data_IF_631923650854
#
_entry.id   IF_631923650854
#
_cell.length_a   1.000
_cell.length_b   1.000
_cell.length_c   1.000
_cell.angle_alpha   90.00
_cell.angle_beta   90.00
_cell.angle_gamma   90.00
#
_symmetry.space_group_name_H-M   'P 1'
#
loop_
_entity.id
_entity.type
_entity.pdbx_description
1 polymer ?
#
# COMPACT_ATOMS: atom_id res chain seq x y z
N UNK A 1 0.41 19.39 -7.09
CA UNK A 1 0.05 18.85 -8.83
C UNK A 1 -0.58 18.24 -9.19
N UNK A 2 -1.26 18.05 -10.35
CA UNK A 2 -2.09 17.49 -10.56
C UNK A 2 -1.95 16.28 -11.31
N UNK A 3 -2.55 14.84 -11.25
CA UNK A 3 -2.49 13.83 -11.93
C UNK A 3 -3.33 12.99 -12.72
N UNK A 4 -3.28 13.32 -13.78
CA UNK A 4 -4.55 12.59 -14.50
C UNK A 4 -4.33 10.93 -15.27
N UNK A 5 -5.33 10.68 -15.10
CA UNK A 5 -5.51 9.21 -15.49
C UNK A 5 -4.88 8.58 -16.99
N UNK A 6 -5.41 9.91 -17.54
CA UNK A 6 -3.94 9.98 -18.91
C UNK A 6 -2.90 10.10 -19.08
N UNK A 7 -2.14 10.59 -17.97
CA UNK A 7 -0.43 10.78 -17.52
C UNK A 7 0.27 9.78 -17.67
N UNK A 8 1.52 9.27 -18.37
CA UNK A 8 2.10 8.02 -18.77
C UNK A 8 2.76 8.55 -17.11
N UNK A 9 2.58 7.55 -16.18
CA UNK A 9 3.39 7.24 -15.12
C UNK A 9 3.96 6.26 -15.22
N UNK A 10 5.18 6.06 -14.39
CA UNK A 10 6.43 4.87 -14.91
C UNK A 10 6.95 4.93 -13.52
N UNK A 11 7.14 3.47 -12.97
CA UNK A 11 7.82 2.98 -11.68
C UNK A 11 9.37 2.70 -12.68
N UNK A 12 10.02 3.34 -11.89
CA UNK A 12 11.94 3.27 -11.81
C UNK A 12 12.33 2.36 -11.21
N UNK A 13 12.74 1.51 -11.61
CA UNK A 13 13.43 0.43 -10.92
C UNK A 13 15.14 1.10 -10.68
N UNK A 14 15.51 1.64 -9.59
CA UNK A 14 17.15 2.11 -9.06
C UNK A 14 18.02 1.25 -8.44
N UNK A 15 19.04 0.78 -9.02
CA UNK A 15 19.93 0.30 -8.54
C UNK A 15 21.96 0.33 -8.85
N UNK A 16 22.38 0.50 -7.52
CA UNK A 16 23.68 0.60 -8.20
C UNK A 16 24.54 -0.46 -8.89
N UNK A 17 24.07 -1.84 -8.77
CA UNK A 17 24.25 -2.98 -9.08
C UNK A 17 23.37 -4.09 -9.40
N UNK A 18 23.82 -5.06 -10.37
CA UNK A 18 22.89 -6.06 -10.73
C UNK A 18 22.16 -7.12 -9.41
N UNK A 19 23.34 -6.52 -8.50
CA UNK A 19 23.42 -8.16 -7.66
C UNK A 19 22.77 -7.67 -6.41
N UNK A 20 22.66 -5.72 -6.15
CA UNK A 20 21.53 -5.18 -5.18
C UNK A 20 20.14 -5.25 -5.40
N UNK A 21 19.41 -5.10 -4.25
CA UNK A 21 18.08 -4.71 -4.33
C UNK A 21 18.10 -3.52 -4.92
N UNK A 22 16.85 -3.34 -6.00
CA UNK A 22 16.52 -2.09 -6.77
C UNK A 22 15.83 -1.36 -5.72
N UNK A 23 15.61 -0.27 -5.41
CA UNK A 23 15.06 0.70 -4.88
C UNK A 23 13.61 0.74 -5.82
N UNK A 24 12.53 0.74 -5.67
CA UNK A 24 11.29 1.50 -6.43
C UNK A 24 11.03 2.62 -6.05
N UNK A 25 11.09 3.64 -7.68
CA UNK A 25 10.61 4.76 -7.49
C UNK A 25 9.62 5.33 -8.39
N UNK A 26 8.55 6.34 -8.02
CA UNK A 26 7.52 6.44 -8.21
C UNK A 26 8.38 7.95 -9.67
N UNK A 27 7.55 8.01 -10.97
CA UNK A 27 8.38 8.92 -11.71
C UNK A 27 6.89 9.24 -12.52
N UNK A 28 7.12 10.65 -12.43
CA UNK A 28 6.25 11.71 -13.32
C UNK A 28 7.24 12.25 -14.71
N UNK A 29 7.32 11.69 -15.94
CA UNK A 29 7.94 11.93 -16.77
C UNK A 29 7.07 13.66 -16.90
N UNK A 30 7.88 14.64 -17.54
CA UNK A 30 7.63 15.97 -17.75
C UNK A 30 7.74 15.82 -19.48
N UNK A 31 6.30 16.31 -20.05
CA UNK A 31 6.47 15.70 -21.59
C UNK A 31 7.45 16.91 -22.61
N UNK A 32 8.23 17.95 -22.26
CA UNK A 32 8.86 18.64 -22.95
C UNK A 32 10.23 18.49 -22.41
N UNK A 33 11.17 19.10 -24.00
CA UNK A 33 12.53 18.73 -23.55
C UNK A 33 13.14 19.69 -22.70
N UNK A 34 13.58 18.99 -21.51
CA UNK A 34 14.59 19.98 -21.15
C UNK A 34 14.36 19.89 -19.69
N UNK A 35 12.85 20.01 -18.99
CA UNK A 35 12.55 19.76 -18.31
C UNK A 35 12.95 18.27 -17.22
N UNK A 36 13.25 18.42 -16.16
CA UNK A 36 13.64 17.30 -15.16
C UNK A 36 12.14 16.37 -14.98
N UNK A 37 12.53 14.95 -15.12
CA UNK A 37 11.39 13.83 -14.37
C UNK A 37 11.28 14.36 -12.82
N UNK A 38 10.34 14.22 -12.85
CA UNK A 38 9.99 14.59 -11.13
C UNK A 38 9.67 12.72 -10.73
N UNK A 39 10.64 12.88 -9.55
CA UNK A 39 11.09 11.37 -9.29
C UNK A 39 10.80 11.24 -7.27
N UNK A 40 10.08 10.33 -7.04
CA UNK A 40 10.08 9.92 -5.64
C UNK A 40 10.30 8.69 -5.66
N UNK A 41 11.48 8.43 -4.42
CA UNK A 41 12.15 7.12 -3.99
C UNK A 41 11.21 6.61 -3.20
N UNK A 42 10.02 5.27 -3.59
CA UNK A 42 9.80 4.34 -2.12
C UNK A 42 10.47 3.98 -1.29
N UNK A 43 10.28 3.47 -0.19
CA UNK A 43 11.06 2.64 0.95
C UNK A 43 11.05 1.21 0.09
N UNK A 44 10.20 0.76 -0.77
CA UNK A 44 9.68 -0.27 -1.44
C UNK A 44 11.08 -1.36 -2.36
N UNK A 45 11.88 -2.06 -2.13
CA UNK A 45 13.08 -2.80 -2.78
C UNK A 45 12.66 -4.22 -3.17
N UNK A 46 13.01 -4.53 -4.95
CA UNK A 46 13.00 -5.53 -5.59
C UNK A 46 14.17 -5.97 -5.28
N UNK A 47 14.26 -7.26 -5.13
CA UNK A 47 15.17 -8.38 -5.05
C UNK A 47 15.84 -8.37 -6.35
N UNK A 48 17.19 -8.74 -6.65
CA UNK A 48 18.22 -8.86 -7.58
C UNK A 48 17.41 -10.13 -9.02
N UNK A 49 17.05 -11.22 -7.88
CA UNK A 49 16.50 -11.96 -8.49
C UNK A 49 14.79 -12.21 -9.36
N UNK A 50 14.40 -11.36 -8.48
CA UNK A 50 13.00 -10.85 -9.08
C UNK A 50 12.93 -10.11 -10.07
N UNK A 51 13.78 -9.08 -10.16
CA UNK A 51 14.15 -8.18 -11.49
C UNK A 51 14.25 -9.01 -12.64
N UNK A 52 15.01 -9.62 -12.66
CA UNK A 52 15.31 -10.51 -13.68
C UNK A 52 14.20 -11.54 -14.40
N UNK A 53 13.13 -12.03 -13.50
CA UNK A 53 12.07 -12.89 -13.84
C UNK A 53 11.36 -12.08 -14.25
N UNK A 54 10.77 -10.61 -13.44
CA UNK A 54 9.26 -9.99 -13.40
C UNK A 54 9.59 -8.77 -14.48
N UNK A 55 10.42 -8.31 -14.85
CA UNK A 55 10.85 -6.74 -14.91
C UNK A 55 12.06 -6.78 -16.48
N UNK A 56 11.43 -6.54 -17.74
CA UNK A 56 12.41 -7.02 -18.84
C UNK A 56 12.91 -5.19 -19.39
N UNK A 57 12.39 -4.39 -18.43
CA UNK A 57 13.07 -2.97 -18.40
C UNK A 57 12.86 -2.41 -16.71
N UNK A 58 13.67 -1.43 -16.91
CA UNK A 58 13.99 -0.24 -15.62
C UNK A 58 12.83 0.52 -15.45
N UNK A 59 12.22 0.73 -16.46
CA UNK A 59 10.97 1.36 -16.38
C UNK A 59 9.99 0.44 -17.00
N UNK A 60 8.44 0.43 -15.96
CA UNK A 60 7.71 -0.08 -15.74
C UNK A 60 6.36 1.01 -15.91
N UNK A 61 5.57 0.99 -17.03
CA UNK A 61 4.20 1.99 -16.52
C UNK A 61 3.18 1.53 -15.59
N UNK A 62 2.80 2.46 -15.09
CA UNK A 62 1.82 2.13 -14.18
C UNK A 62 0.49 1.27 -14.94
N UNK A 63 -0.11 0.58 -14.13
CA UNK A 63 -1.28 -0.21 -14.87
C UNK A 63 -2.67 0.11 -14.37
N UNK A 64 -3.33 0.19 -14.81
CA UNK A 64 -4.66 0.17 -14.34
C UNK A 64 -5.16 0.03 -13.15
N UNK A 65 -4.41 -1.00 -12.46
CA UNK A 65 -4.67 -1.39 -10.93
C UNK A 65 -3.95 -0.98 -10.52
N UNK A 66 -3.16 0.08 -10.73
CA UNK A 66 -1.88 0.39 -9.41
C UNK A 66 -2.73 1.89 -9.69
N UNK A 67 -3.06 2.69 -10.85
CA UNK A 67 -4.22 3.59 -10.61
C UNK A 67 -5.61 3.74 -10.01
N UNK A 68 -6.13 2.93 -10.07
CA UNK A 68 -7.50 2.40 -9.23
C UNK A 68 -7.14 2.20 -8.13
N UNK A 69 -6.25 1.83 -7.77
CA UNK A 69 -5.85 1.50 -5.72
C UNK A 69 -5.12 2.73 -5.56
N UNK A 70 -4.58 3.46 -6.28
CA UNK A 70 -4.19 4.92 -6.16
C UNK A 70 -5.73 5.63 -5.32
N UNK A 71 -6.23 5.76 -6.28
CA UNK A 71 -7.79 6.59 -6.50
C UNK A 71 -8.03 6.23 -4.92
N UNK A 72 -8.95 4.79 -4.73
CA UNK A 72 -9.46 3.92 -3.64
C UNK A 72 -8.55 4.48 -2.53
N UNK A 73 -7.21 4.49 -2.05
CA UNK A 73 -6.60 4.89 -1.25
C UNK A 73 -6.66 6.48 -0.53
N UNK A 74 -6.66 7.33 -1.60
CA UNK A 74 -7.15 8.74 -1.93
C UNK A 74 -8.11 8.97 -1.12
N UNK A 75 -9.36 8.78 -2.07
CA UNK A 75 -10.70 8.67 -1.38
C UNK A 75 -11.00 8.46 0.01
N UNK A 76 -10.41 7.26 0.74
CA UNK A 76 -10.49 6.60 1.85
C UNK A 76 -9.22 7.48 3.18
N UNK A 77 -8.64 7.32 2.29
CA UNK A 77 -7.28 8.11 3.66
C UNK A 77 -7.38 9.74 3.27
N UNK A 78 -8.58 10.71 2.78
CA UNK A 78 -8.33 11.88 2.97
C UNK A 78 -10.24 12.55 2.67
N UNK A 79 -10.61 11.64 3.37
CA UNK A 79 -12.25 11.66 3.48
C UNK A 79 -12.94 12.67 1.99
N UNK A 80 -12.01 11.90 1.05
CA UNK A 80 -12.89 12.32 -0.23
C UNK A 80 -12.01 13.75 -0.45
N UNK A 81 -10.86 13.63 -1.64
CA UNK A 81 -10.53 14.94 -2.15
C UNK A 81 -11.29 15.79 -2.64
N UNK A 82 -11.92 16.89 -2.10
CA UNK A 82 -13.09 18.26 -2.36
C UNK A 82 -12.28 18.75 -3.53
N UNK A 83 -10.81 17.94 -3.91
CA UNK A 83 -9.99 18.78 -5.14
C UNK A 83 -9.99 17.37 -6.39
N UNK A 84 -11.19 16.23 -6.21
CA UNK A 84 -11.50 15.43 -6.96
C UNK A 84 -12.66 15.95 -8.04
N UNK A 85 -11.70 17.08 -9.26
CA UNK A 85 -13.04 17.52 -10.18
C UNK A 85 -12.67 16.98 -11.44
N UNK A 86 -13.31 16.62 -11.83
CA UNK A 86 -13.67 16.30 -13.65
C UNK A 86 -12.76 14.93 -14.38
N UNK A 87 -11.83 13.76 -13.12
CA UNK A 87 -11.07 12.92 -13.03
C UNK A 87 -9.49 13.10 -13.16
N UNK A 88 -9.63 14.68 -12.29
CA UNK A 88 -7.82 14.94 -12.45
C UNK A 88 -7.88 14.81 -10.99
N UNK A 89 -6.50 14.12 -10.03
CA UNK A 89 -6.32 14.35 -8.74
C UNK A 89 -5.52 15.23 -8.43
N UNK A 90 -5.42 16.57 -8.01
CA UNK A 90 -4.34 17.27 -7.38
C UNK A 90 -3.49 16.34 -6.38
N UNK A 91 -2.20 16.29 -6.18
CA UNK A 91 -1.57 15.21 -5.45
C UNK A 91 -0.30 16.36 -4.86
N UNK A 92 0.12 16.38 -4.01
CA UNK A 92 1.09 16.99 -3.48
C UNK A 92 2.15 16.07 -2.65
N UNK A 93 3.01 15.70 -4.02
CA UNK A 93 4.13 14.72 -3.52
C UNK A 93 5.33 15.13 -2.21
N UNK A 94 4.97 17.04 -1.58
CA UNK A 94 5.65 17.08 -0.44
C UNK A 94 4.91 16.63 0.64
N UNK A 95 3.63 16.54 0.65
CA UNK A 95 2.63 15.78 1.36
C UNK A 95 3.59 14.22 2.33
N UNK A 96 3.50 13.81 3.10
CA UNK A 96 4.31 13.07 3.68
C UNK A 96 2.81 11.93 3.80
N UNK A 97 1.76 11.96 3.75
CA UNK A 97 0.52 11.29 3.58
C UNK A 97 0.03 10.87 2.12
N UNK A 98 0.38 11.69 1.07
CA UNK A 98 0.45 10.98 -0.21
C UNK A 98 1.83 10.19 -0.69
N UNK A 99 2.82 10.15 -0.23
CA UNK A 99 4.16 9.67 -0.16
C UNK A 99 4.13 8.10 0.65
N UNK A 100 3.05 7.80 1.76
CA UNK A 100 2.51 6.92 1.78
C UNK A 100 1.68 6.27 0.85
N UNK A 101 1.10 6.59 0.42
CA UNK A 101 -0.44 6.32 -0.37
C UNK A 101 0.96 5.36 -1.95
N UNK A 102 1.58 6.25 -2.34
CA UNK A 102 2.33 6.02 -3.36
C UNK A 102 3.31 4.68 -3.05
N UNK A 103 3.47 4.66 -1.74
CA UNK A 103 4.33 3.77 -1.34
C UNK A 103 3.40 2.35 -0.83
N UNK A 104 2.35 2.32 -0.54
CA UNK A 104 1.35 1.36 -0.04
C UNK A 104 0.83 0.66 -2.18
N UNK A 105 0.73 1.73 -2.87
CA UNK A 105 0.92 1.12 -4.44
C UNK A 105 1.96 0.56 -4.89
N UNK A 106 3.11 1.10 -4.43
CA UNK A 106 4.00 0.37 -4.76
C UNK A 106 4.73 -0.88 -4.10
N UNK A 107 3.87 -1.32 -2.88
CA UNK A 107 4.25 -2.33 -2.13
C UNK A 107 3.41 -3.46 -2.54
N UNK A 108 2.46 -2.93 -3.15
CA UNK A 108 1.27 -3.70 -3.79
C UNK A 108 1.56 -4.52 -5.19
N UNK A 109 2.20 -3.46 -5.97
CA UNK A 109 2.73 -4.14 -7.17
C UNK A 109 4.00 -4.91 -7.22
N UNK A 110 5.36 -4.62 -6.37
CA UNK A 110 6.11 -4.75 -6.48
C UNK A 110 6.61 -6.49 -5.21
N UNK A 111 6.03 -5.91 -3.68
CA UNK A 111 6.57 -7.08 -2.72
C UNK A 111 5.71 -8.55 -3.11
N UNK A 112 6.75 -9.48 -2.45
CA UNK A 112 5.98 -10.73 -2.45
C UNK A 112 4.74 -10.62 -1.39
N UNK A 113 3.55 -11.03 -1.08
CA UNK A 113 2.66 -11.80 -0.46
C UNK A 113 3.53 -12.68 0.89
N UNK A 114 3.94 -12.29 2.35
CA UNK A 114 3.70 -13.04 2.89
C UNK A 114 2.41 -14.01 3.28
N UNK A 115 2.59 -15.22 3.51
CA UNK A 115 1.12 -16.06 3.83
C UNK A 115 0.78 -16.32 5.09
N UNK A 116 0.30 -15.75 5.42
CA UNK A 116 0.08 -15.86 7.05
C UNK A 116 -1.42 -16.20 7.33
N UNK A 117 -2.17 -16.92 6.40
CA UNK A 117 -3.85 -17.58 6.84
C UNK A 117 -3.30 -18.42 7.62
N UNK A 118 -2.51 -19.24 7.87
CA UNK A 118 -2.11 -20.05 8.95
C UNK A 118 -1.90 -20.33 10.23
N UNK A 119 -1.48 -18.43 10.34
CA UNK A 119 -0.98 -18.42 11.87
C UNK A 119 -2.38 -17.63 12.83
N UNK A 120 -2.10 -18.17 14.16
CA UNK A 120 -2.94 -18.43 14.79
C UNK A 120 -2.98 -16.84 15.59
N UNK A 121 -3.80 -15.68 15.03
CA UNK A 121 -3.71 -14.66 15.77
C UNK A 121 -4.56 -14.20 16.94
N UNK A 122 -4.38 -15.38 17.42
CA UNK A 122 -5.37 -15.50 19.13
C UNK A 122 -7.19 -16.20 18.79
N UNK A 123 -7.60 -15.63 19.77
CA UNK A 123 -8.95 -15.96 19.88
C UNK A 123 -9.87 -14.99 18.90
N UNK A 124 -11.19 -15.68 18.44
CA UNK A 124 -12.02 -14.79 17.80
C UNK A 124 -12.36 -13.97 18.22
N UNK A 125 -12.23 -12.24 17.36
CA UNK A 125 -13.29 -11.39 18.20
C UNK A 125 -14.19 -11.12 17.38
N UNK A 126 -15.33 -10.85 18.42
CA UNK A 126 -16.97 -11.04 17.84
C UNK A 126 -17.08 -9.45 17.43
N UNK A 127 -16.98 -8.62 16.47
CA UNK A 127 -17.68 -7.24 16.43
C UNK A 127 -18.56 -7.55 15.15
N UNK A 128 -18.84 -5.81 14.87
CA UNK A 128 -19.65 -6.02 13.62
C UNK A 128 -18.73 -5.11 12.67
N UNK A 129 -19.14 -6.05 11.54
CA UNK A 129 -18.12 -6.15 10.46
C UNK A 129 -18.93 -4.65 9.34
N UNK A 130 -18.49 -3.78 9.22
CA UNK A 130 -19.06 -3.01 7.58
C UNK A 130 -18.70 -3.88 6.56
N UNK A 131 -19.18 -3.73 5.18
CA UNK A 131 -18.54 -4.11 3.81
C UNK A 131 -17.11 -3.96 4.18
N UNK A 132 -16.52 -4.83 3.49
CA UNK A 132 -15.05 -4.99 3.63
C UNK A 132 -14.68 -4.62 2.17
N UNK A 133 -13.79 -3.42 1.51
CA UNK A 133 -13.15 -3.09 0.11
C UNK A 133 -12.03 -2.96 0.27
N UNK A 134 -11.31 -3.02 -1.09
CA UNK A 134 -10.31 -2.92 -1.18
C UNK A 134 -9.65 -1.39 -1.09
N UNK A 135 -8.84 -0.77 -0.03
CA UNK A 135 -8.27 0.25 0.15
C UNK A 135 -9.06 0.27 1.38
N UNK A 136 -9.76 -0.03 2.34
CA UNK A 136 -9.98 0.33 3.72
C UNK A 136 -8.60 -0.47 4.42
N UNK A 137 -8.97 0.69 5.40
CA UNK A 137 -8.06 0.88 6.35
C UNK A 137 -8.66 -0.18 7.48
N UNK A 138 -7.85 -1.36 8.13
CA UNK A 138 -8.50 -2.39 9.00
C UNK A 138 -6.82 -2.41 9.82
N UNK A 139 -7.19 -3.48 11.12
CA UNK A 139 -6.42 -3.74 11.72
C UNK A 139 -6.29 -5.67 11.77
N UNK A 140 -4.84 -5.88 12.14
CA UNK A 140 -5.33 -7.68 12.67
C UNK A 140 -4.13 -7.58 14.06
N UNK A 141 -4.52 -8.66 15.05
CA UNK A 141 -3.80 -8.84 16.09
C UNK A 141 -2.57 -9.48 15.83
N UNK A 142 -1.60 -9.06 16.74
CA UNK A 142 -0.20 -10.52 16.86
C UNK A 142 0.16 -9.95 18.56
N UNK A 143 -0.31 -11.34 19.52
CA UNK A 143 -0.02 -11.10 20.31
C UNK A 143 -1.22 -10.64 21.20
N UNK A 144 -1.09 -9.45 21.50
CA UNK A 144 -1.62 -8.37 22.58
C UNK A 144 -1.77 -6.89 22.14
N UNK A 145 -1.21 -6.51 20.85
CA UNK A 145 -1.41 -5.77 19.80
C UNK A 145 -2.14 -5.98 18.71
N UNK A 146 -2.16 -4.69 18.13
CA UNK A 146 -3.29 -4.20 16.77
C UNK A 146 -2.40 -3.40 16.45
N UNK A 147 -2.07 -4.16 15.01
CA UNK A 147 -1.49 -3.47 14.02
C UNK A 147 -2.04 -2.64 12.67
N UNK A 148 -2.00 -1.79 11.83
CA UNK A 148 -2.72 -1.40 11.04
C UNK A 148 -2.47 -1.57 9.88
N UNK A 149 -3.08 -1.78 8.68
CA UNK A 149 -2.67 -2.38 7.39
C UNK A 149 -3.96 -2.15 6.33
N UNK A 150 -3.64 -1.79 4.98
CA UNK A 150 -4.55 -1.70 4.42
C UNK A 150 -4.68 -2.33 3.14
N UNK A 151 -6.14 -3.00 2.99
CA UNK A 151 -6.20 -3.90 2.26
C UNK A 151 -5.97 -3.44 0.73
N UNK A 152 -5.33 -4.28 -0.24
CA UNK A 152 -4.69 -3.91 -1.47
C UNK A 152 -5.59 -4.97 -2.64
N UNK A 153 -5.92 -6.64 -2.20
CA UNK A 153 -6.72 -7.10 -3.03
C UNK A 153 -7.76 -8.14 -1.58
N UNK A 154 -8.68 -8.25 -2.37
CA UNK A 154 -9.58 -8.57 -1.28
C UNK A 154 -10.34 -10.19 -2.05
N UNK A 155 -10.59 -11.23 -1.05
CA UNK A 155 -11.46 -12.55 -1.71
C UNK A 155 -11.87 -12.90 -0.88
N UNK A 156 -12.73 -14.17 -1.05
CA UNK A 156 -13.66 -14.39 -0.38
C UNK A 156 -13.41 -14.76 1.45
N UNK A 157 -12.12 -15.68 1.00
CA UNK A 157 -12.17 -15.97 2.87
C UNK A 157 -10.56 -15.74 3.08
N UNK A 158 -9.64 -14.12 2.40
CA UNK A 158 -8.51 -13.66 2.45
C UNK A 158 -8.58 -12.54 2.03
N UNK A 159 -7.69 -12.18 2.81
CA UNK A 159 -7.23 -10.54 1.93
C UNK A 159 -5.71 -10.28 2.25
N UNK A 160 -5.15 -9.66 1.02
CA UNK A 160 -4.11 -9.30 0.89
C UNK A 160 -3.64 -7.87 1.40
N UNK A 161 -2.55 -7.51 2.13
CA UNK A 161 -2.46 -5.66 3.20
C UNK A 161 -1.22 -5.47 3.37
N UNK A 162 -0.54 -4.36 3.14
CA UNK A 162 0.10 -3.67 2.96
C UNK A 162 -0.50 -3.19 4.55
N UNK A 163 0.84 -3.74 5.24
CA UNK A 163 1.50 -3.16 6.61
C UNK A 163 1.61 -1.77 7.10
N UNK A 164 1.25 -0.83 7.87
CA UNK A 164 1.61 0.63 8.13
C UNK A 164 1.97 0.64 9.22
N UNK A 165 2.77 -0.46 9.94
CA UNK A 165 3.56 -0.33 10.89
C UNK A 165 4.59 -1.37 11.20
N UNK A 166 6.01 -0.95 11.76
CA UNK A 166 6.54 -2.40 11.73
C UNK A 166 6.21 -3.33 13.13
N UNK A 167 5.41 -4.71 12.36
CA UNK A 167 4.91 -5.15 13.52
C UNK A 167 6.10 -6.31 14.14
N UNK A 168 7.03 -6.29 13.89
CA UNK A 168 8.21 -6.99 13.98
C UNK A 168 7.62 -8.65 13.79
N UNK A 169 8.07 -9.63 15.10
CA UNK A 169 8.11 -10.78 14.34
C UNK A 169 6.54 -11.58 14.97
N UNK A 170 5.85 -12.80 13.71
CA UNK A 170 4.34 -12.32 13.83
C UNK A 170 5.23 -14.38 14.13
N UNK A 171 6.51 -14.61 13.77
CA UNK A 171 6.41 -16.57 14.28
C UNK A 171 7.89 -16.26 13.86
N UNK A 172 8.29 -17.82 14.84
CA UNK A 172 10.22 -18.02 14.35
C UNK A 172 10.40 -17.69 13.30
N UNK A 173 11.23 -17.25 12.91
CA UNK A 173 11.72 -16.83 11.27
C UNK A 173 10.69 -15.81 10.25
N UNK A 174 9.99 -15.77 10.82
CA UNK A 174 8.84 -14.63 10.62
C UNK A 174 8.47 -13.29 10.98
N UNK A 175 8.94 -12.05 10.51
CA UNK A 175 9.24 -10.80 10.65
C UNK A 175 8.49 -10.13 9.85
N UNK A 176 7.49 -9.23 10.27
CA UNK A 176 6.69 -8.35 9.47
C UNK A 176 6.87 -6.88 9.70
N UNK A 177 7.47 -6.21 8.44
CA UNK A 177 7.91 -4.28 8.72
C UNK A 177 7.06 -3.87 7.98
N UNK A 178 7.52 -2.71 7.91
CA UNK A 178 6.55 -1.46 7.19
C UNK A 178 6.51 -1.46 5.69
N UNK A 179 5.55 -1.43 5.18
CA UNK A 179 4.76 -1.45 3.97
C UNK A 179 5.17 -3.09 3.42
N UNK A 180 5.34 -4.20 4.35
CA UNK A 180 5.64 -5.40 3.97
C UNK A 180 4.07 -5.94 3.61
N UNK A 181 3.84 -6.93 2.41
CA UNK A 181 2.83 -7.19 1.69
C UNK A 181 2.73 -8.59 2.76
N UNK A 182 1.01 -8.86 3.29
CA UNK A 182 0.64 -10.21 3.55
C UNK A 182 -0.49 -10.37 3.38
N UNK A 183 -0.72 -12.11 3.66
CA UNK A 183 -2.57 -12.36 2.82
C UNK A 183 -2.39 -13.17 4.20
N UNK A 184 -3.25 -12.78 4.96
CA UNK A 184 -4.00 -13.62 6.09
C UNK A 184 -5.47 -13.55 5.77
N UNK A 185 -6.16 -14.67 6.85
CA UNK A 185 -7.70 -14.94 6.41
C UNK A 185 -8.57 -13.62 6.90
N UNK A 186 -9.55 -13.43 6.24
CA UNK A 186 -10.60 -12.66 6.14
C UNK A 186 -11.66 -12.36 7.54
N UNK A 187 -11.31 -13.60 8.40
CA UNK A 187 -11.48 -13.52 9.80
C UNK A 187 -10.73 -12.83 11.09
N UNK A 188 -9.90 -13.02 10.44
CA UNK A 188 -8.35 -12.34 11.88
C UNK A 188 -8.62 -10.84 11.09
N UNK A 189 -8.78 -9.82 10.37
CA UNK A 189 -9.14 -8.53 10.19
C UNK A 189 -10.09 -8.20 11.32
N UNK A 190 -9.67 -6.85 11.58
CA UNK A 190 -10.51 -6.35 12.57
C UNK A 190 -10.79 -5.22 11.66
N UNK A 191 -12.24 -4.16 12.64
CA UNK A 191 -12.36 -2.91 11.64
C UNK A 191 -11.19 -2.17 12.64
N UNK A 192 -10.42 -0.87 11.93
CA UNK A 192 -9.39 0.31 12.39
C UNK A 192 -9.47 0.68 13.85
N UNK A 193 -10.69 0.78 14.53
CA UNK A 193 -10.85 0.98 15.58
C UNK A 193 -10.22 0.27 16.76
N UNK A 194 -9.59 -0.85 16.03
CA UNK A 194 -9.17 -1.87 17.24
C UNK A 194 -7.60 -1.47 17.60
N UNK A 195 -7.40 -0.47 16.68
CA UNK A 195 -5.76 -0.27 16.31
C UNK A 195 -5.38 0.99 16.71
N UNK A 196 -4.18 1.96 16.88
CA UNK A 196 -3.84 3.42 17.17
C UNK A 196 -4.51 4.25 16.17
N UNK A 197 -5.54 4.47 15.58
CA UNK A 197 -6.35 5.28 15.11
C UNK A 197 -7.00 6.70 15.94
N UNK A 198 -6.93 7.78 15.00
CA UNK A 198 -7.48 8.91 15.35
C UNK A 198 -9.15 8.47 15.72
N UNK A 199 -10.09 8.81 16.82
CA UNK A 199 -11.59 9.12 16.52
C UNK A 199 -11.52 10.06 15.33
N UNK A 200 -12.67 9.25 14.60
CA UNK A 200 -12.80 10.35 13.29
C UNK A 200 -14.43 10.80 14.50
N UNK A 201 -14.88 11.98 13.25
CA UNK A 201 -15.71 12.80 13.64
C UNK A 201 -17.13 11.92 14.10
N UNK A 202 -17.45 10.69 13.54
CA UNK A 202 -18.56 10.25 13.62
C UNK A 202 -18.57 8.87 14.26
N UNK A 203 -17.36 9.11 15.44
CA UNK A 203 -16.56 7.62 15.92
C UNK A 203 -17.76 7.85 17.39
N UNK A 204 -18.72 7.00 17.65
CA UNK A 204 -19.23 7.28 18.98
C UNK A 204 -18.73 6.39 20.08
N UNK A 205 -18.28 6.95 21.19
CA UNK A 205 -17.74 6.01 22.34
C UNK A 205 -19.29 5.66 22.80
N UNK A 206 -18.93 4.37 23.34
CA UNK A 206 -19.88 3.48 23.94
C UNK A 206 -20.10 2.93 25.62
#
# INVERSE_FOLDING_TARGET
>A
MAIQSNQSLVWRLLSDSEFTPAKVAFVIPEGDVGLRDITLETGIHVGATSRSQKFNSDELQWSENDFQLLLALLERMFDGPDEMVDGEVSIDLTDPSIVEVISIVASARFNKSQDLTSHHFGDPIFTHYNEVEVGDLMTFRVGDQFHLVVIVELDAVQATCVCLEDVGWVSEGESVGLHDLITISRMDLLPANFGPVFPRTDDVLH
#
